data_IF_210031982232
#
_entry.id   IF_210031982232
#
_cell.length_a   1.000
_cell.length_b   1.000
_cell.length_c   1.000
_cell.angle_alpha   90.00
_cell.angle_beta   90.00
_cell.angle_gamma   90.00
#
_symmetry.space_group_name_H-M   'P 1'
#
loop_
_entity.id
_entity.type
_entity.pdbx_description
1 polymer ?
#
# COMPACT_ATOMS: atom_id res chain seq x y z
N UNK A 1 19.96 -16.94 4.28
CA UNK A 1 19.83 -16.52 2.79
C UNK A 1 19.90 -15.15 2.50
N UNK A 2 20.66 -14.63 1.47
CA UNK A 2 20.45 -13.06 1.28
C UNK A 2 19.45 -12.45 -0.10
N UNK A 3 18.98 -12.20 0.41
CA UNK A 3 17.61 -11.41 -0.82
C UNK A 3 17.66 -10.13 -0.59
N UNK A 4 17.20 -9.39 -1.73
CA UNK A 4 16.70 -7.99 -1.24
C UNK A 4 15.21 -7.84 -0.74
N UNK A 5 14.76 -6.25 -0.05
CA UNK A 5 13.68 -6.40 0.24
C UNK A 5 12.42 -6.39 -1.01
N UNK A 6 12.89 -5.92 -2.22
CA UNK A 6 12.30 -6.54 -3.64
C UNK A 6 11.67 -7.41 -3.85
N UNK A 7 12.91 -8.35 -3.19
CA UNK A 7 12.92 -10.33 -3.99
C UNK A 7 11.78 -10.11 -2.91
N UNK A 8 11.28 -10.38 -1.46
CA UNK A 8 11.52 -10.67 -0.36
C UNK A 8 9.69 -10.36 -0.20
N UNK A 9 9.62 -8.53 -0.93
CA UNK A 9 8.00 -8.26 -1.30
C UNK A 9 7.24 -8.85 -2.23
N UNK A 10 8.29 -9.57 -3.08
CA UNK A 10 7.82 -10.64 -4.71
C UNK A 10 6.84 -11.85 -4.00
N UNK A 11 8.19 -12.68 -3.12
CA UNK A 11 7.41 -13.46 -2.72
C UNK A 11 6.45 -13.50 -1.20
N UNK A 12 6.43 -12.46 -0.98
CA UNK A 12 5.34 -12.44 0.16
C UNK A 12 4.26 -12.62 -0.33
N UNK A 13 4.24 -11.45 -1.32
CA UNK A 13 2.92 -11.69 -2.54
C UNK A 13 2.83 -13.33 -3.45
N UNK A 14 3.60 -13.70 -3.44
CA UNK A 14 3.21 -14.97 -3.83
C UNK A 14 2.63 -15.76 -3.04
N UNK A 15 3.19 -16.10 -1.90
CA UNK A 15 2.64 -16.72 -0.21
C UNK A 15 1.53 -16.26 -0.57
N UNK A 16 1.07 -15.11 0.00
CA UNK A 16 -0.23 -14.82 0.04
C UNK A 16 -1.41 -15.59 -0.94
N UNK A 17 -1.27 -14.91 -2.42
CA UNK A 17 -1.76 -16.34 -3.49
C UNK A 17 -1.87 -17.23 -3.35
N UNK A 18 -1.02 -17.68 -2.85
CA UNK A 18 -0.71 -19.46 -2.44
C UNK A 18 -1.93 -19.89 -1.61
N UNK A 19 -1.83 -18.96 -0.32
CA UNK A 19 -2.88 -19.37 0.78
C UNK A 19 -4.51 -19.06 0.29
N UNK A 20 -4.76 -18.38 -0.59
CA UNK A 20 -5.93 -17.43 -1.17
C UNK A 20 -6.14 -19.12 -2.21
N UNK A 21 -5.41 -19.42 -2.73
CA UNK A 21 -5.53 -20.51 -3.53
C UNK A 21 -6.05 -21.31 -2.88
N UNK A 22 -5.27 -21.86 -1.57
CA UNK A 22 -6.22 -22.93 -0.58
C UNK A 22 -7.29 -22.89 -0.32
N UNK A 23 -7.35 -21.28 0.28
CA UNK A 23 -9.02 -21.72 0.98
C UNK A 23 -9.84 -21.29 -0.06
N UNK A 24 -9.80 -21.05 -0.92
CA UNK A 24 -10.53 -20.95 -2.39
C UNK A 24 -10.83 -22.74 -2.63
N UNK A 25 -9.52 -23.59 -2.65
CA UNK A 25 -9.72 -25.02 -2.81
C UNK A 25 -10.70 -25.78 -1.48
N UNK A 26 -10.74 -25.35 -0.45
CA UNK A 26 -11.32 -25.68 0.95
C UNK A 26 -13.39 -25.57 0.55
N UNK A 27 -12.95 -24.38 -0.04
CA UNK A 27 -14.48 -23.78 -0.63
C UNK A 27 -14.85 -24.25 -1.23
N UNK A 28 -14.45 -24.64 -2.36
CA UNK A 28 -15.17 -25.23 -3.50
C UNK A 28 -15.19 -26.76 -3.98
N UNK A 29 -14.01 -27.57 -3.61
CA UNK A 29 -13.70 -29.23 -3.10
C UNK A 29 -14.53 -29.73 -2.09
N UNK A 30 -14.69 -29.14 -0.64
CA UNK A 30 -15.19 -29.24 0.48
C UNK A 30 -16.40 -30.40 0.17
N UNK A 31 -17.13 -30.43 -0.81
CA UNK A 31 -18.32 -30.92 -1.28
C UNK A 31 -18.17 -31.71 -2.96
N UNK A 32 -18.56 -33.56 -2.77
CA UNK A 32 -18.27 -33.83 -3.78
C UNK A 32 -19.76 -35.09 -3.87
N UNK A 33 -20.33 -34.98 -5.53
CA UNK A 33 -21.85 -35.90 -5.65
C UNK A 33 -21.54 -37.44 -5.55
N UNK A 34 -22.66 -37.93 -4.77
CA UNK A 34 -22.59 -39.12 -4.28
C UNK A 34 -23.37 -39.74 -5.13
N UNK A 35 -23.05 -41.53 -5.54
CA UNK A 35 -23.78 -41.92 -6.54
C UNK A 35 -25.06 -42.72 -5.53
N UNK A 36 -25.37 -43.54 -6.58
CA UNK A 36 -27.06 -44.08 -5.93
C UNK A 36 -26.15 -45.27 -4.72
N UNK A 37 -24.94 -45.49 -4.25
CA UNK A 37 -24.84 -46.31 -3.38
C UNK A 37 -24.62 -45.11 -1.78
N UNK A 38 -24.56 -43.69 -2.20
CA UNK A 38 -23.88 -43.07 -0.91
C UNK A 38 -22.52 -42.91 -1.36
N UNK A 39 -21.82 -43.31 -2.33
CA UNK A 39 -20.21 -43.45 -2.65
C UNK A 39 -20.03 -42.03 -3.43
N UNK A 40 -18.57 -41.32 -3.27
CA UNK A 40 -18.31 -40.31 -3.93
C UNK A 40 -18.04 -40.93 -5.18
N UNK A 41 -18.42 -40.15 -6.37
CA UNK A 41 -18.87 -40.35 -7.97
C UNK A 41 -17.12 -40.76 -8.53
N UNK A 42 -15.95 -39.73 -8.33
CA UNK A 42 -14.96 -39.65 -8.17
C UNK A 42 -14.01 -39.08 -7.07
N UNK A 43 -12.90 -39.62 -7.53
CA UNK A 43 -11.75 -38.49 -6.35
C UNK A 43 -11.50 -37.32 -6.41
N UNK A 44 -11.70 -36.60 -5.47
CA UNK A 44 -11.46 -34.78 -5.75
C UNK A 44 -10.20 -34.44 -5.61
N UNK A 45 -9.39 -35.31 -4.99
CA UNK A 45 -7.83 -35.17 -4.39
C UNK A 45 -7.94 -34.23 -3.38
N UNK A 46 -8.86 -33.33 -2.67
CA UNK A 46 -9.22 -32.77 -1.83
C UNK A 46 -9.07 -33.56 -0.22
N UNK A 47 -7.95 -32.84 0.35
CA UNK A 47 -7.60 -33.07 1.78
C UNK A 47 -7.14 -32.06 2.73
N UNK A 48 -7.99 -31.96 3.79
CA UNK A 48 -8.63 -30.89 4.33
C UNK A 48 -7.14 -31.13 5.64
N UNK A 49 -6.61 -32.04 6.08
CA UNK A 49 -5.66 -32.19 6.62
C UNK A 49 -4.46 -31.65 6.04
N UNK A 50 -4.22 -31.51 4.63
CA UNK A 50 -2.96 -31.57 3.65
C UNK A 50 -3.01 -30.07 3.80
N UNK A 51 -3.77 -29.39 3.43
CA UNK A 51 -4.61 -28.05 3.33
C UNK A 51 -3.92 -27.47 4.55
N UNK A 52 -4.22 -27.87 5.91
CA UNK A 52 -3.70 -27.41 6.96
C UNK A 52 -2.69 -27.12 7.25
N UNK A 53 -2.08 -28.32 6.85
CA UNK A 53 -0.64 -28.53 6.80
C UNK A 53 -0.01 -27.12 5.99
N UNK A 54 0.24 -27.35 4.67
CA UNK A 54 0.57 -26.66 4.04
C UNK A 54 0.18 -24.90 4.41
N UNK A 55 -1.18 -24.46 4.59
CA UNK A 55 -1.36 -23.35 5.30
C UNK A 55 -0.21 -23.10 6.01
N UNK A 56 -0.39 -23.65 7.60
CA UNK A 56 0.54 -23.21 8.10
C UNK A 56 2.29 -23.52 7.98
N UNK A 57 2.91 -23.96 6.96
CA UNK A 57 3.83 -23.75 6.73
C UNK A 57 4.26 -22.25 6.00
N UNK A 58 2.93 -21.70 4.94
CA UNK A 58 3.41 -20.95 4.16
C UNK A 58 3.27 -19.90 4.79
N UNK A 59 2.24 -19.54 5.95
CA UNK A 59 2.07 -18.21 7.04
C UNK A 59 2.92 -18.75 7.77
N UNK A 60 3.80 -19.39 8.19
CA UNK A 60 5.49 -19.37 9.06
C UNK A 60 6.29 -18.72 8.41
N UNK A 61 6.52 -19.23 6.78
CA UNK A 61 7.47 -18.00 5.94
C UNK A 61 7.21 -17.08 5.68
N UNK A 62 6.00 -16.49 5.77
CA UNK A 62 5.49 -15.27 5.54
C UNK A 62 5.55 -14.13 6.58
N UNK A 63 5.61 -14.66 8.22
CA UNK A 63 5.75 -14.28 9.30
C UNK A 63 7.36 -14.11 9.10
N UNK A 64 8.30 -15.23 8.58
CA UNK A 64 9.70 -14.82 9.15
C UNK A 64 10.24 -13.48 7.87
N UNK A 65 9.47 -13.50 6.35
CA UNK A 65 9.66 -12.50 5.90
C UNK A 65 9.10 -11.35 6.53
N UNK A 66 8.04 -10.86 6.63
CA UNK A 66 7.63 -9.85 7.66
C UNK A 66 8.41 -9.42 8.23
N UNK A 67 9.05 -10.30 9.33
CA UNK A 67 9.54 -10.05 10.47
C UNK A 67 11.67 -9.34 9.78
N UNK A 68 11.94 -9.65 8.93
CA UNK A 68 13.37 -9.36 8.23
C UNK A 68 12.62 -7.84 7.52
N UNK A 69 11.67 -8.20 6.94
CA UNK A 69 11.17 -6.93 6.54
C UNK A 69 11.04 -5.83 7.59
N UNK A 70 10.50 -6.12 8.29
CA UNK A 70 10.04 -4.72 9.42
C UNK A 70 11.60 -4.37 10.61
N UNK A 71 12.47 -5.41 10.47
CA UNK A 71 13.49 -5.07 10.83
C UNK A 71 14.29 -4.16 9.91
N UNK A 72 14.69 -4.94 8.86
CA UNK A 72 15.60 -3.60 7.39
C UNK A 72 15.11 -2.48 7.78
N UNK A 73 13.34 -2.68 7.59
CA UNK A 73 12.43 -0.78 7.38
C UNK A 73 13.18 -0.22 9.01
N UNK A 74 13.06 -0.77 9.83
CA UNK A 74 13.71 0.12 11.08
C UNK A 74 14.71 0.54 11.93
N UNK A 75 16.08 -0.44 10.78
CA UNK A 75 17.21 -0.14 11.12
C UNK A 75 18.07 0.17 9.86
N UNK A 76 17.87 0.12 8.85
CA UNK A 76 18.35 0.83 7.58
C UNK A 76 18.33 1.71 7.26
N UNK A 77 19.44 3.03 6.90
CA UNK A 77 19.22 4.02 6.63
C UNK A 77 18.56 4.25 4.87
N UNK A 78 17.84 5.09 4.36
CA UNK A 78 17.42 4.80 2.49
C UNK A 78 19.06 6.00 2.30
N UNK A 79 19.21 5.32 0.99
CA UNK A 79 20.10 6.27 0.28
C UNK A 79 20.39 7.13 -0.09
N UNK A 80 21.38 7.29 0.29
CA UNK A 80 21.77 9.17 0.79
C UNK A 80 21.01 10.19 1.77
N UNK A 81 20.23 9.46 2.43
CA UNK A 81 19.22 10.35 3.52
C UNK A 81 19.52 9.76 4.96
N UNK A 82 19.40 11.18 5.85
CA UNK A 82 19.27 10.62 7.43
C UNK A 82 18.26 10.08 8.23
N UNK A 83 17.44 9.38 7.05
CA UNK A 83 16.15 8.71 7.66
C UNK A 83 16.46 7.03 7.39
N UNK A 84 15.32 6.37 8.30
CA UNK A 84 15.47 5.42 7.92
C UNK A 84 14.17 4.66 7.01
N UNK A 85 14.40 3.70 6.51
CA UNK A 85 13.08 3.30 5.07
C UNK A 85 11.67 3.54 5.99
N UNK A 86 11.80 3.26 7.53
CA UNK A 86 10.34 3.41 7.83
C UNK A 86 10.13 4.91 8.12
N UNK A 87 11.22 5.31 8.85
CA UNK A 87 11.02 7.27 8.97
C UNK A 87 10.93 7.86 7.07
N UNK A 88 11.33 7.33 6.22
CA UNK A 88 11.13 7.70 5.03
C UNK A 88 9.71 7.49 4.36
N UNK A 89 9.21 6.62 4.75
CA UNK A 89 7.94 5.69 4.52
C UNK A 89 6.45 6.95 5.23
N UNK A 90 6.91 7.00 6.46
CA UNK A 90 6.26 8.02 7.27
C UNK A 90 5.96 9.62 6.32
N UNK A 91 7.22 10.22 6.28
CA UNK A 91 7.48 11.50 5.66
C UNK A 91 6.54 10.98 4.43
N UNK A 92 6.81 10.03 3.62
CA UNK A 92 6.40 9.67 2.41
C UNK A 92 4.61 9.95 2.35
N UNK A 93 3.81 9.87 3.32
CA UNK A 93 2.72 9.53 3.66
C UNK A 93 2.26 11.11 3.91
N UNK A 94 3.01 11.79 4.93
CA UNK A 94 3.05 13.18 4.84
C UNK A 94 3.05 13.96 4.26
N UNK A 95 3.99 13.70 3.24
CA UNK A 95 3.92 14.94 2.08
C UNK A 95 2.89 14.67 1.35
N UNK A 96 2.53 13.41 0.92
CA UNK A 96 1.26 13.48 0.21
C UNK A 96 0.14 13.64 0.61
N UNK A 97 -0.02 13.72 1.55
CA UNK A 97 -1.24 14.27 2.19
C UNK A 97 -1.23 16.06 2.43
N UNK A 98 -0.26 16.47 1.94
CA UNK A 98 0.32 18.23 2.20
C UNK A 98 0.07 18.38 0.48
N UNK A 99 0.78 17.32 -0.32
CA UNK A 99 0.68 18.06 -1.95
C UNK A 99 -0.63 17.97 -2.34
N UNK A 100 -1.47 17.07 -1.68
CA UNK A 100 -3.11 16.87 -2.29
C UNK A 100 -3.76 18.03 -1.41
N UNK A 101 -3.24 18.38 -0.46
CA UNK A 101 -4.21 20.10 0.35
C UNK A 101 -3.45 21.36 -0.31
N UNK A 102 -2.55 21.25 -0.99
CA UNK A 102 -1.62 22.64 -1.90
C UNK A 102 -2.04 22.52 -2.77
N UNK A 103 -2.42 21.23 -3.54
CA UNK A 103 -2.97 20.85 -5.14
C UNK A 103 -4.47 21.30 -4.78
N UNK A 104 -5.74 21.52 -4.18
CA UNK A 104 -6.87 22.41 -3.80
C UNK A 104 -6.44 23.25 -3.93
N UNK A 105 -5.84 24.36 -2.80
CA UNK A 105 -5.57 25.68 -3.15
C UNK A 105 -5.10 26.05 -4.40
N UNK A 106 -3.51 25.90 -5.03
CA UNK A 106 -3.08 26.13 -5.84
C UNK A 106 -4.14 26.06 -7.24
N UNK A 107 -5.17 25.32 -7.42
CA UNK A 107 -6.15 25.50 -8.08
C UNK A 107 -7.19 26.13 -8.45
N UNK A 108 -7.65 26.74 -6.75
CA UNK A 108 -8.95 27.76 -6.89
C UNK A 108 -8.18 28.82 -7.76
N UNK A 109 -9.88 29.32 -7.46
CA UNK A 109 -9.82 30.67 -8.70
C UNK A 109 -10.13 31.96 -7.67
N UNK A 110 -9.27 33.14 -7.62
CA UNK A 110 -9.38 34.21 -6.97
C UNK A 110 -10.52 34.74 -6.61
N UNK A 111 -11.50 34.48 -7.36
CA UNK A 111 -12.71 35.03 -7.05
C UNK A 111 -13.49 33.72 -6.86
N UNK A 112 -14.67 33.26 -6.25
CA UNK A 112 -15.81 32.70 -6.08
C UNK A 112 -17.52 33.36 -5.64
N UNK A 113 -17.59 33.22 -6.29
CA UNK A 113 -19.72 33.82 -6.19
C UNK A 113 -20.18 32.83 -5.46
N UNK A 114 -20.67 32.98 -4.17
CA UNK A 114 -21.39 32.15 -3.20
C UNK A 114 -23.27 32.13 -3.70
N UNK A 115 -24.06 31.97 -4.71
CA UNK A 115 -25.41 32.45 -4.25
C UNK A 115 -26.01 32.05 -2.97
N UNK A 116 -26.28 32.59 -1.94
CA UNK A 116 -27.47 32.28 -0.90
C UNK A 116 -28.35 32.23 -1.27
N UNK A 117 -29.24 31.09 -1.59
CA UNK A 117 -29.99 30.43 -1.85
C UNK A 117 -30.80 29.96 -0.18
N UNK A 118 -31.53 30.74 0.52
CA UNK A 118 -32.78 30.82 0.95
C UNK A 118 -33.21 32.45 1.17
N UNK A 119 -32.86 33.01 1.43
CA UNK A 119 -33.79 34.55 0.98
C UNK A 119 -33.12 35.86 0.17
N UNK A 120 -35.07 36.20 0.13
CA UNK A 120 -35.03 37.22 -1.51
C UNK A 120 -33.86 38.11 -1.37
N UNK A 121 -32.92 37.96 -0.93
CA UNK A 121 -31.86 39.01 -1.75
C UNK A 121 -30.98 38.75 -2.28
N UNK A 122 -31.40 38.53 -3.79
CA UNK A 122 -30.27 38.06 -4.65
C UNK A 122 -29.24 38.88 -4.97
N UNK A 123 -28.59 39.23 -4.01
CA UNK A 123 -26.86 39.45 -3.93
C UNK A 123 -26.20 38.45 -3.48
N UNK A 124 -25.38 37.64 -4.80
CA UNK A 124 -24.13 36.86 -4.54
C UNK A 124 -23.03 37.53 -3.48
N UNK A 125 -22.73 36.46 -2.95
CA UNK A 125 -21.26 37.27 -2.02
C UNK A 125 -20.21 36.95 -2.92
N UNK A 126 -19.24 37.74 -3.28
CA UNK A 126 -17.65 37.74 -3.77
C UNK A 126 -16.84 37.10 -3.18
N UNK A 127 -16.54 35.73 -3.04
CA UNK A 127 -15.10 35.33 -1.66
C UNK A 127 -13.68 35.62 -2.86
N UNK A 128 -13.00 35.99 -2.22
CA UNK A 128 -11.57 36.06 -2.29
C UNK A 128 -10.77 34.62 -1.67
N UNK A 129 -9.68 34.57 -2.41
CA UNK A 129 -8.65 33.62 -1.65
C UNK A 129 -7.66 34.60 -0.49
N UNK A 130 -7.57 34.37 0.57
CA UNK A 130 -6.97 34.85 1.67
C UNK A 130 -5.38 34.23 1.64
N UNK A 131 -4.96 33.71 0.80
CA UNK A 131 -3.47 33.35 0.44
C UNK A 131 -2.79 33.99 -0.63
N UNK A 132 -1.60 33.99 -0.71
CA UNK A 132 -0.90 34.39 -2.12
C UNK A 132 -0.64 32.93 -3.05
N UNK A 133 -1.03 32.64 -4.10
CA UNK A 133 -1.51 31.39 -4.30
C UNK A 133 -0.09 31.07 -5.69
N UNK A 134 0.55 32.31 -5.86
CA UNK A 134 2.12 31.60 -6.24
C UNK A 134 2.66 30.97 -5.39
N UNK A 135 2.95 31.93 -4.27
CA UNK A 135 3.58 31.18 -2.94
C UNK A 135 3.39 29.52 -2.53
N UNK A 136 2.10 29.02 -2.96
CA UNK A 136 1.59 27.88 -2.49
C UNK A 136 1.88 26.63 -3.90
N UNK A 137 2.05 27.48 -4.88
CA UNK A 137 2.22 26.67 -6.22
C UNK A 137 4.09 26.33 -6.20
N UNK A 138 4.22 27.06 -5.62
CA UNK A 138 6.47 27.17 -5.40
C UNK A 138 6.35 26.06 -3.99
N UNK A 139 6.09 26.34 -3.18
CA UNK A 139 5.74 24.92 -2.01
C UNK A 139 5.27 23.92 -2.62
N UNK A 140 4.33 23.72 -3.46
CA UNK A 140 3.68 22.21 -3.88
C UNK A 140 4.71 21.71 -4.40
N UNK A 141 5.56 22.62 -5.42
CA UNK A 141 6.71 22.48 -6.31
C UNK A 141 7.27 21.52 -5.53
N UNK A 142 8.19 22.39 -4.66
CA UNK A 142 9.21 21.81 -3.53
C UNK A 142 8.88 20.44 -2.78
N UNK A 143 7.77 20.13 -2.34
CA UNK A 143 7.33 19.23 -1.83
C UNK A 143 7.15 18.20 -3.20
N UNK A 144 7.18 17.92 -3.58
CA UNK A 144 6.85 17.18 -4.77
C UNK A 144 8.58 16.40 -5.22
N UNK A 145 9.40 17.63 -4.98
CA UNK A 145 10.33 17.30 -5.64
C UNK A 145 11.23 16.32 -4.69
N UNK A 146 10.67 17.01 -2.94
CA UNK A 146 11.12 15.77 -1.77
C UNK A 146 10.83 14.84 -2.21
N UNK A 147 9.40 14.60 -2.10
CA UNK A 147 8.64 13.48 -2.12
C UNK A 147 8.99 12.23 -3.29
N UNK A 148 9.39 12.88 -4.56
CA UNK A 148 10.54 12.19 -5.62
C UNK A 148 11.50 12.03 -5.00
N UNK A 149 12.46 12.74 -4.20
CA UNK A 149 13.98 12.25 -4.05
C UNK A 149 13.87 11.00 -2.77
N UNK A 150 12.51 11.36 -1.84
CA UNK A 150 13.01 10.18 -0.86
C UNK A 150 12.63 8.70 -1.54
N UNK A 151 11.06 8.73 -2.09
CA UNK A 151 10.78 7.76 -2.95
C UNK A 151 12.27 6.46 -3.98
N UNK A 152 12.78 7.54 -4.56
CA UNK A 152 13.86 7.61 -5.24
C UNK A 152 15.10 6.55 -4.42
N UNK A 153 15.45 6.96 -3.35
CA UNK A 153 15.74 6.67 -2.13
C UNK A 153 15.75 5.39 -1.70
N UNK A 154 14.06 5.32 -1.19
CA UNK A 154 13.83 4.14 -0.53
C UNK A 154 14.06 2.90 -1.89
N UNK A 155 13.55 3.49 -3.17
CA UNK A 155 13.56 2.25 -4.01
C UNK A 155 15.26 1.86 -4.46
N UNK A 156 15.95 3.09 -4.59
CA UNK A 156 17.05 1.89 -4.59
C UNK A 156 17.85 1.46 -3.56
N UNK A 157 17.47 1.73 -1.97
CA UNK A 157 18.02 0.60 -1.25
C UNK A 157 17.26 -0.47 -0.78
N UNK A 158 15.82 -0.70 -1.11
CA UNK A 158 15.18 -1.85 -1.57
C UNK A 158 15.52 -2.70 -2.98
N UNK A 159 15.89 -2.18 -3.96
CA UNK A 159 17.04 -2.97 -4.77
C UNK A 159 18.49 -3.59 -4.43
N UNK A 160 18.74 -2.75 -4.19
CA UNK A 160 20.49 -2.70 -3.77
C UNK A 160 21.01 -3.51 -2.63
N UNK A 161 20.17 -3.40 -1.56
CA UNK A 161 20.74 -3.70 0.17
C UNK A 161 19.90 -4.68 0.45
N UNK A 162 21.12 -6.11 0.57
CA UNK A 162 20.11 -7.48 0.60
C UNK A 162 19.93 -7.25 1.98
N UNK A 163 19.26 -8.34 2.53
CA UNK A 163 18.65 -9.01 3.90
C UNK A 163 18.94 -10.37 3.73
N UNK A 164 19.60 -10.79 5.23
CA UNK A 164 19.40 -12.23 5.58
C UNK A 164 18.29 -12.47 6.46
N UNK A 165 18.18 -13.48 6.12
CA UNK A 165 16.49 -14.05 6.97
C UNK A 165 16.10 -15.80 6.39
#
# INVERSE_FOLDING_TARGET
>A
MMKTPTLLMKELKFLQQEIQRIYSEDTSRSYAPLDENMEFRYDTGYSYENNRQEIQRLQEEEMRIRSALAKFNSTTKACGLDLTIAEALVRIGQLKNEIKTLSILANRSEYMETSSGIYHDSRGVTNKITYDQNKVIQDLSNLQKELSSIQIAVDKTNLTTPIEY
#
